data_IF_664559074374
#
_entry.id   IF_664559074374
#
_cell.length_a   1.000
_cell.length_b   1.000
_cell.length_c   1.000
_cell.angle_alpha   90.00
_cell.angle_beta   90.00
_cell.angle_gamma   90.00
#
_symmetry.space_group_name_H-M   'P 1'
#
loop_
_entity.id
_entity.type
_entity.pdbx_description
1 polymer ?
#
# COMPACT_ATOMS: atom_id res chain seq x y z
N UNK A 1 -0.01 -4.87 -14.94
CA UNK A 1 0.01 -5.81 -13.38
C UNK A 1 -0.19 -5.61 -12.17
N UNK A 2 -0.77 -6.00 -11.05
CA UNK A 2 -0.95 -5.20 -9.80
C UNK A 2 0.08 -5.73 -8.73
N UNK A 3 -0.09 -4.41 -8.26
CA UNK A 3 1.70 -4.95 -7.44
C UNK A 3 1.57 -4.44 -5.85
N UNK A 4 1.97 -4.66 -4.93
CA UNK A 4 2.13 -3.45 -3.66
C UNK A 4 3.49 -2.40 -3.89
N UNK A 5 2.50 -0.94 -3.67
CA UNK A 5 2.73 0.05 -3.64
C UNK A 5 2.63 0.77 -2.48
N UNK A 6 3.34 1.65 -1.84
CA UNK A 6 3.80 2.49 -0.80
C UNK A 6 3.29 3.94 -1.26
N UNK A 7 1.93 4.26 -1.51
CA UNK A 7 1.54 5.40 -1.40
C UNK A 7 2.25 6.69 -0.29
N UNK A 8 2.79 7.54 -0.73
CA UNK A 8 3.34 8.44 -0.14
C UNK A 8 2.48 9.55 0.52
N UNK A 9 2.22 10.27 1.95
CA UNK A 9 1.39 11.07 2.30
C UNK A 9 2.04 11.54 3.27
N UNK A 10 1.54 12.86 3.98
CA UNK A 10 2.30 13.39 4.76
C UNK A 10 3.04 15.02 4.44
N UNK A 11 3.74 15.51 4.77
CA UNK A 11 4.43 16.75 4.68
C UNK A 11 5.75 16.42 4.19
N UNK A 12 6.85 17.96 4.02
CA UNK A 12 7.92 17.66 3.75
C UNK A 12 8.57 17.47 5.26
N UNK A 13 9.62 16.77 5.20
CA UNK A 13 10.20 16.18 6.25
C UNK A 13 9.55 14.97 7.38
N UNK A 14 8.13 15.43 6.98
CA UNK A 14 7.25 13.97 7.56
C UNK A 14 6.88 13.40 6.92
N UNK A 15 7.21 12.03 6.57
CA UNK A 15 6.57 11.04 5.59
C UNK A 15 5.62 9.98 6.54
N UNK A 16 4.64 10.09 5.76
CA UNK A 16 3.94 8.93 6.13
C UNK A 16 3.11 8.08 5.20
N UNK A 17 2.95 6.36 4.60
CA UNK A 17 2.94 5.81 3.75
C UNK A 17 1.25 5.35 3.68
N UNK A 18 0.88 4.87 2.74
CA UNK A 18 0.07 3.67 2.91
C UNK A 18 0.17 2.74 2.05
N UNK A 19 -0.20 1.48 2.78
CA UNK A 19 -0.02 0.21 1.79
C UNK A 19 -0.61 -0.35 0.90
N UNK A 20 -1.03 -0.09 -0.48
CA UNK A 20 -1.91 0.32 -1.25
C UNK A 20 -1.42 -1.06 -2.40
N UNK A 21 -2.19 -1.44 -2.54
CA UNK A 21 -2.40 -2.82 -4.06
C UNK A 21 -2.91 -1.56 -5.06
N UNK A 22 -2.37 -1.78 -6.15
CA UNK A 22 -2.76 -0.78 -7.55
C UNK A 22 -2.22 -1.57 -8.92
N UNK A 23 -2.26 -1.15 -9.93
CA UNK A 23 -1.73 -0.84 -10.98
C UNK A 23 -0.26 -0.72 -10.95
N UNK A 24 0.83 -1.30 -11.83
CA UNK A 24 2.10 -0.82 -12.10
C UNK A 24 2.55 0.51 -12.71
N UNK A 25 1.32 0.55 -13.52
CA UNK A 25 1.36 1.91 -14.85
C UNK A 25 0.59 3.14 -14.04
N UNK A 26 0.02 3.02 -12.98
CA UNK A 26 -0.52 4.27 -12.15
C UNK A 26 0.49 5.12 -11.48
N UNK A 27 0.22 6.35 -11.26
CA UNK A 27 0.60 7.59 -10.58
C UNK A 27 0.62 6.65 -9.32
N UNK A 28 2.38 7.44 -8.83
CA UNK A 28 2.55 6.39 -7.07
C UNK A 28 1.18 7.54 -6.19
N UNK A 29 0.41 7.98 -6.22
CA UNK A 29 -0.82 9.08 -5.45
C UNK A 29 -1.51 8.64 -6.28
N UNK A 30 -2.35 7.52 -7.20
CA UNK A 30 -3.32 7.46 -7.72
C UNK A 30 -4.04 6.77 -7.21
N UNK A 31 -5.29 6.18 -8.03
CA UNK A 31 -6.57 5.41 -7.20
C UNK A 31 -5.42 4.15 -6.87
N UNK A 32 -6.12 3.41 -6.02
CA UNK A 32 -5.35 2.10 -5.40
C UNK A 32 -6.69 1.17 -5.43
N UNK A 33 -6.75 0.00 -5.91
CA UNK A 33 -7.47 -1.04 -6.11
C UNK A 33 -7.83 -1.58 -5.10
N UNK A 34 -6.78 -1.39 -3.68
CA UNK A 34 -7.35 -1.80 -2.28
C UNK A 34 -6.23 -1.06 -1.47
N UNK A 35 -6.82 -0.43 0.27
CA UNK A 35 -5.74 0.04 1.05
C UNK A 35 -5.47 -1.39 2.07
N UNK A 36 -4.11 -1.12 2.51
CA UNK A 36 -4.26 -2.70 3.75
C UNK A 36 -3.56 -2.57 4.74
N UNK A 37 -3.21 -1.41 4.62
CA UNK A 37 -2.14 -0.76 5.53
C UNK A 37 -1.61 0.57 6.03
N UNK A 38 -0.93 1.47 7.15
CA UNK A 38 -0.44 1.91 7.03
C UNK A 38 1.02 1.90 7.24
N UNK A 39 1.86 2.75 7.47
CA UNK A 39 3.32 3.02 7.69
C UNK A 39 3.68 4.07 7.70
N UNK A 40 4.23 4.29 9.31
CA UNK A 40 4.98 5.78 9.61
C UNK A 40 6.41 5.23 10.18
N UNK A 41 6.95 5.52 9.34
CA UNK A 41 8.20 5.81 9.87
C UNK A 41 8.96 6.47 10.69
N UNK A 42 8.42 7.60 11.45
CA UNK A 42 8.44 8.49 12.19
C UNK A 42 7.86 7.96 13.47
N UNK A 43 7.20 6.67 13.66
CA UNK A 43 6.22 6.26 14.82
C UNK A 43 8.00 5.75 15.58
N UNK A 44 7.29 5.38 16.74
CA UNK A 44 7.79 4.80 18.17
C UNK A 44 8.25 3.26 16.99
N UNK A 45 9.56 2.24 17.81
CA UNK A 45 9.50 0.89 17.99
C UNK A 45 8.16 0.33 17.80
N UNK A 46 7.50 -0.27 17.62
CA UNK A 46 6.51 -1.31 17.31
C UNK A 46 5.44 -0.65 17.13
N UNK A 47 5.00 0.40 16.55
CA UNK A 47 3.99 1.13 16.14
C UNK A 47 4.01 1.44 14.61
N UNK A 48 5.17 1.21 14.16
CA UNK A 48 5.37 1.83 12.62
C UNK A 48 4.25 1.34 11.74
N UNK A 49 3.66 0.13 11.41
CA UNK A 49 2.86 -0.29 10.61
C UNK A 49 1.85 -1.46 11.37
N UNK A 50 0.64 -0.55 10.71
CA UNK A 50 -0.82 -1.31 10.79
C UNK A 50 -1.38 -1.49 9.56
N UNK A 51 -1.29 -3.38 9.63
CA UNK A 51 -1.82 -3.90 8.55
C UNK A 51 -3.00 -4.67 8.86
N UNK A 52 -3.87 -4.40 8.13
CA UNK A 52 -5.31 -4.83 8.74
C UNK A 52 -5.01 -6.37 7.78
N UNK A 53 -5.02 -7.89 8.35
CA UNK A 53 -5.15 -8.88 7.93
C UNK A 53 -6.82 -9.06 7.31
N UNK A 54 -6.34 -9.18 5.85
CA UNK A 54 -7.93 -9.30 5.34
C UNK A 54 -7.71 -10.61 4.17
N UNK A 55 -8.65 -11.41 4.22
CA UNK A 55 -8.49 -12.93 3.04
C UNK A 55 -8.73 -12.29 1.34
N UNK A 56 -8.87 -10.72 1.22
CA UNK A 56 -9.15 -10.16 -0.03
C UNK A 56 -7.65 -10.32 -1.21
N UNK A 57 -6.66 -10.05 -0.37
CA UNK A 57 -5.29 -9.77 -1.36
C UNK A 57 -4.67 -10.73 -2.10
N UNK A 58 -5.32 -11.95 -1.80
CA UNK A 58 -4.58 -13.38 -2.59
C UNK A 58 -5.37 -12.81 -3.92
N UNK A 59 -6.41 -13.11 -3.88
CA UNK A 59 -7.57 -12.74 -4.83
C UNK A 59 -7.35 -12.57 -6.00
N UNK A 60 -6.79 -10.71 -5.67
CA UNK A 60 -6.47 -9.56 -6.42
C UNK A 60 -5.46 -9.70 -7.22
N UNK A 61 -4.15 -10.44 -6.45
CA UNK A 61 -2.96 -10.31 -6.67
C UNK A 61 -2.92 -11.96 -8.04
N UNK A 62 -3.79 -12.90 -7.94
CA UNK A 62 -3.43 -13.92 -8.32
C UNK A 62 -4.22 -13.79 -10.12
N UNK A 63 -5.63 -12.79 -9.94
CA UNK A 63 -6.02 -12.35 -11.00
C UNK A 63 -5.46 -11.98 -12.37
N UNK A 64 -4.18 -10.91 -11.77
CA UNK A 64 -3.57 -10.19 -12.85
C UNK A 64 -2.48 -11.28 -13.32
N UNK A 65 -1.90 -12.20 -13.02
CA UNK A 65 -0.99 -12.73 -13.19
C UNK A 65 -1.73 -14.10 -14.28
N UNK A 66 -2.50 -14.06 -14.64
CA UNK A 66 -3.12 -14.96 -15.74
C UNK A 66 -3.99 -14.50 -16.91
N UNK A 67 -2.60 -14.02 -17.92
CA UNK A 67 -2.88 -13.66 -19.26
C UNK A 67 -1.21 -13.21 -19.27
#
# INVERSE_FOLDING_TARGET
MLKLRLTRLGRKKVPFYRIAAMEALSRRDGKAVAYLGTFNPLAEEGKTSSIKRGRNLKILITRSSAN
#
